data_IF_530926900010
#
_entry.id   IF_530926900010
#
_cell.length_a   1.000
_cell.length_b   1.000
_cell.length_c   1.000
_cell.angle_alpha   90.00
_cell.angle_beta   90.00
_cell.angle_gamma   90.00
#
_symmetry.space_group_name_H-M   'P 1'
#
loop_
_entity.id
_entity.type
_entity.pdbx_description
1 polymer ?
#
# COMPACT_ATOMS: atom_id res chain seq x y z
N UNK A 1 22.51 -50.44 -48.55
CA UNK A 1 22.56 -50.69 -46.63
C UNK A 1 22.10 -48.86 -46.41
N UNK A 2 21.00 -48.95 -45.99
CA UNK A 2 20.33 -47.19 -45.63
C UNK A 2 20.30 -47.24 -44.20
N UNK A 3 20.96 -46.62 -44.02
CA UNK A 3 20.79 -45.57 -42.75
C UNK A 3 19.64 -45.27 -42.50
N UNK A 4 18.93 -45.67 -41.37
CA UNK A 4 17.74 -45.61 -40.68
C UNK A 4 17.83 -44.07 -39.66
N UNK A 5 17.68 -43.00 -40.46
CA UNK A 5 17.98 -41.71 -39.20
C UNK A 5 15.98 -42.19 -38.80
N UNK A 6 16.13 -42.48 -37.16
CA UNK A 6 15.37 -42.27 -36.07
C UNK A 6 15.27 -41.34 -36.36
N UNK A 7 13.73 -40.81 -36.04
CA UNK A 7 12.93 -39.38 -35.71
C UNK A 7 13.48 -39.29 -34.45
N UNK A 8 14.05 -37.46 -34.45
CA UNK A 8 14.17 -36.71 -33.06
C UNK A 8 12.64 -36.82 -32.29
N UNK A 9 12.32 -37.64 -31.63
CA UNK A 9 11.77 -37.52 -30.21
C UNK A 9 10.94 -35.98 -29.79
N UNK A 10 10.03 -35.72 -30.38
CA UNK A 10 10.03 -34.52 -30.10
C UNK A 10 9.94 -34.21 -28.64
N UNK A 11 10.87 -33.56 -28.01
CA UNK A 11 10.67 -33.47 -26.59
C UNK A 11 9.99 -32.67 -25.94
N UNK A 12 8.63 -33.24 -25.46
CA UNK A 12 7.51 -32.83 -24.85
C UNK A 12 8.28 -31.45 -23.81
N UNK A 13 8.22 -30.10 -24.20
CA UNK A 13 8.51 -29.12 -23.85
C UNK A 13 7.38 -29.41 -21.82
N UNK A 14 8.68 -30.13 -21.43
CA UNK A 14 8.20 -30.03 -19.73
C UNK A 14 7.74 -28.67 -19.02
N UNK A 15 6.64 -28.07 -18.50
CA UNK A 15 6.29 -27.33 -18.07
C UNK A 15 7.24 -26.82 -17.02
N UNK A 16 7.99 -25.32 -16.87
CA UNK A 16 8.72 -25.80 -15.80
C UNK A 16 7.98 -25.17 -14.54
N UNK A 17 8.77 -25.81 -13.29
CA UNK A 17 7.94 -25.88 -11.85
C UNK A 17 7.44 -24.90 -12.24
N UNK A 18 6.58 -24.87 -10.75
CA UNK A 18 6.01 -23.89 -9.89
C UNK A 18 6.11 -22.93 -8.67
N UNK A 19 7.25 -23.52 -8.00
CA UNK A 19 7.60 -23.27 -6.97
C UNK A 19 7.45 -21.55 -6.19
N UNK A 20 8.08 -20.46 -7.57
CA UNK A 20 8.29 -19.44 -7.31
C UNK A 20 6.89 -19.27 -6.96
N UNK A 21 5.75 -19.70 -7.39
CA UNK A 21 4.58 -19.39 -6.98
C UNK A 21 4.29 -19.20 -5.58
N UNK A 22 4.85 -20.64 -4.68
CA UNK A 22 5.43 -20.41 -3.08
C UNK A 22 5.40 -19.67 -2.77
N UNK A 23 6.19 -18.72 -3.40
CA UNK A 23 7.32 -17.64 -2.81
C UNK A 23 6.15 -16.20 -3.00
N UNK A 24 5.41 -15.97 -4.57
CA UNK A 24 4.73 -15.25 -4.39
C UNK A 24 3.25 -15.17 -3.35
N UNK A 25 3.04 -16.74 -3.10
CA UNK A 25 2.20 -16.62 -2.14
C UNK A 25 2.50 -16.28 -0.76
N UNK A 26 3.96 -16.85 -0.08
CA UNK A 26 4.33 -16.16 0.75
C UNK A 26 4.46 -14.78 0.81
N UNK A 27 4.49 -13.92 0.20
CA UNK A 27 4.53 -12.60 -0.19
C UNK A 27 3.40 -11.75 -0.25
N UNK A 28 2.35 -12.82 -0.76
CA UNK A 28 0.76 -12.05 -0.66
C UNK A 28 0.19 -12.03 1.20
N UNK A 29 0.66 -13.33 1.60
CA UNK A 29 0.26 -13.79 2.81
C UNK A 29 1.13 -12.65 4.09
N UNK A 30 2.61 -12.11 3.54
CA UNK A 30 3.00 -11.56 4.23
C UNK A 30 2.56 -9.77 4.21
N UNK A 31 1.74 -9.61 3.25
CA UNK A 31 1.32 -8.66 3.10
C UNK A 31 -0.23 -8.01 2.92
N UNK A 32 -0.99 -9.29 3.57
CA UNK A 32 -2.26 -9.45 4.36
C UNK A 32 -2.27 -9.38 5.40
N UNK A 33 -1.19 -9.63 6.09
CA UNK A 33 -1.11 -9.69 7.64
C UNK A 33 -0.47 -7.87 8.05
N UNK A 34 0.79 -7.76 7.05
CA UNK A 34 0.57 -6.47 7.40
C UNK A 34 -0.69 -5.32 7.41
N UNK A 35 -1.15 -5.18 6.67
CA UNK A 35 -2.42 -4.96 6.46
C UNK A 35 -3.78 -4.92 7.47
N UNK A 36 -3.50 -6.14 7.52
CA UNK A 36 -4.66 -6.53 9.38
C UNK A 36 -3.75 -5.84 10.36
N UNK A 37 -2.62 -5.66 10.59
CA UNK A 37 -1.83 -5.30 11.85
C UNK A 37 -1.76 -3.99 11.64
N UNK A 38 -2.28 -3.28 10.65
CA UNK A 38 -2.06 -1.93 10.22
C UNK A 38 -3.49 -1.21 10.58
N UNK A 39 -4.65 -1.95 10.32
CA UNK A 39 -5.97 -1.38 10.38
C UNK A 39 -6.31 -2.13 11.99
N UNK A 40 -5.96 -2.59 13.09
CA UNK A 40 -6.76 -3.02 14.31
C UNK A 40 -6.60 -1.79 15.37
N UNK A 41 -5.53 -0.56 15.00
CA UNK A 41 -5.95 0.64 15.99
C UNK A 41 -7.16 0.89 15.20
N UNK A 42 -7.43 1.40 14.43
CA UNK A 42 -8.20 2.48 13.27
C UNK A 42 -9.81 1.67 13.92
N UNK A 43 -10.05 0.14 13.76
CA UNK A 43 -11.26 -0.63 13.92
C UNK A 43 -11.37 -0.33 15.74
N UNK A 44 -10.39 -0.64 16.48
CA UNK A 44 -10.61 -0.63 17.65
C UNK A 44 -10.50 0.74 18.62
N UNK A 45 -10.21 1.84 17.88
CA UNK A 45 -9.99 3.14 18.46
C UNK A 45 -11.14 3.79 18.94
N UNK A 46 -12.69 3.68 18.99
CA UNK A 46 -13.79 3.94 19.72
C UNK A 46 -13.85 3.41 20.90
N UNK A 47 -13.37 1.94 21.15
CA UNK A 47 -13.52 1.33 22.35
C UNK A 47 -11.94 1.60 23.05
N UNK A 48 -11.00 1.85 22.02
CA UNK A 48 -10.02 1.56 23.14
C UNK A 48 -9.41 3.08 23.50
N UNK A 49 -10.48 4.42 22.78
CA UNK A 49 -10.46 5.41 23.54
C UNK A 49 -11.15 5.95 24.89
N UNK A 50 -12.14 4.51 25.05
CA UNK A 50 -13.31 4.28 26.51
C UNK A 50 -12.26 4.22 27.59
N UNK A 51 -11.27 2.83 26.91
CA UNK A 51 -10.73 2.27 28.08
C UNK A 51 -9.55 3.16 28.71
N UNK A 52 -8.73 3.61 27.60
CA UNK A 52 -7.42 4.42 27.68
C UNK A 52 -7.53 5.70 28.17
N UNK A 53 -8.77 6.41 27.79
CA UNK A 53 -9.00 7.95 27.83
C UNK A 53 -8.25 8.84 27.06
N UNK A 54 -7.45 8.52 25.92
CA UNK A 54 -6.90 9.33 25.15
C UNK A 54 -7.90 10.31 24.54
N UNK A 55 -7.23 11.80 24.14
CA UNK A 55 -7.74 12.51 23.36
C UNK A 55 -7.43 12.28 22.03
N UNK A 56 -8.26 12.96 20.92
CA UNK A 56 -8.35 13.18 19.79
C UNK A 56 -7.25 13.79 19.20
N UNK A 57 -6.11 14.55 20.15
CA UNK A 57 -4.84 14.73 19.64
C UNK A 57 -3.85 13.45 19.76
N UNK A 58 -4.22 13.17 21.34
CA UNK A 58 -2.57 12.02 21.29
C UNK A 58 -3.97 10.62 20.63
N UNK A 59 -4.91 10.79 20.18
CA UNK A 59 -4.69 9.64 19.21
C UNK A 59 -4.14 10.02 17.60
N UNK A 60 -4.55 11.31 17.26
CA UNK A 60 -3.46 11.25 16.11
C UNK A 60 -1.97 11.70 16.48
N UNK A 61 -1.61 11.76 17.25
CA UNK A 61 -0.07 12.04 17.61
C UNK A 61 0.33 10.37 17.63
N UNK A 62 -0.78 9.46 17.72
CA UNK A 62 -0.46 7.88 17.77
C UNK A 62 -0.20 7.52 16.46
N UNK A 63 -1.54 7.82 15.58
CA UNK A 63 -1.24 7.70 14.41
C UNK A 63 -0.21 8.37 13.18
N UNK A 64 0.42 9.40 14.24
CA UNK A 64 1.55 9.82 13.39
C UNK A 64 2.76 9.95 13.66
N UNK A 65 3.09 8.78 14.55
CA UNK A 65 4.14 8.22 15.07
C UNK A 65 4.13 6.77 13.74
N UNK A 66 3.24 6.04 13.62
CA UNK A 66 2.94 5.06 12.71
C UNK A 66 3.78 6.01 11.65
N UNK A 67 3.37 6.94 11.05
CA UNK A 67 3.05 7.29 9.55
C UNK A 67 5.08 7.75 9.59
N UNK A 68 5.02 8.53 10.67
CA UNK A 68 6.85 8.88 10.89
C UNK A 68 8.15 8.15 10.63
N UNK A 69 7.39 6.91 11.33
CA UNK A 69 8.29 5.72 11.86
C UNK A 69 8.39 4.36 10.08
N UNK A 70 7.45 4.42 9.87
CA UNK A 70 7.20 4.07 8.20
C UNK A 70 7.57 4.88 7.34
N UNK A 71 7.53 6.31 7.47
CA UNK A 71 8.72 7.52 6.16
C UNK A 71 9.92 6.93 6.31
N UNK A 72 10.77 7.03 7.65
CA UNK A 72 12.07 6.62 7.95
C UNK A 72 12.16 5.14 7.73
N UNK A 73 11.28 4.71 7.58
CA UNK A 73 11.43 2.67 7.78
C UNK A 73 11.86 2.26 6.15
N UNK A 74 10.78 3.58 5.49
CA UNK A 74 10.98 2.80 3.76
C UNK A 74 13.02 3.21 3.06
N UNK A 75 13.41 4.36 4.00
CA UNK A 75 14.91 4.51 3.45
C UNK A 75 15.74 3.55 4.22
N UNK A 76 15.83 3.24 5.63
CA UNK A 76 16.60 2.81 5.93
C UNK A 76 16.39 0.76 5.47
N UNK A 77 15.14 0.29 5.43
CA UNK A 77 15.30 -1.13 4.89
C UNK A 77 15.31 -1.17 3.52
N UNK A 78 15.76 -0.46 2.65
CA UNK A 78 15.95 -0.56 1.16
C UNK A 78 17.47 -0.81 0.89
N UNK A 79 18.17 -0.05 1.88
CA UNK A 79 19.48 -0.02 1.84
C UNK A 79 19.98 -1.40 3.10
N UNK A 80 18.80 -1.81 3.87
CA UNK A 80 19.46 -2.88 4.65
C UNK A 80 19.03 -4.28 4.15
N UNK A 81 18.22 -4.52 2.91
CA UNK A 81 18.07 -5.55 2.81
C UNK A 81 18.77 -5.88 1.25
N UNK A 82 19.22 -4.62 0.59
CA UNK A 82 20.33 -4.26 -0.06
C UNK A 82 21.97 -5.16 0.44
N UNK A 83 22.09 -5.15 1.49
CA UNK A 83 23.53 -5.41 2.36
C UNK A 83 23.44 -6.74 3.30
N UNK A 84 21.83 -7.12 3.44
CA UNK A 84 21.97 -8.16 4.31
C UNK A 84 20.98 -9.45 3.39
N UNK A 85 20.73 -9.05 2.46
CA UNK A 85 19.76 -9.56 1.53
C UNK A 85 18.55 -9.93 2.22
N UNK A 86 17.78 -10.57 1.01
CA UNK A 86 15.94 -10.31 0.86
C UNK A 86 15.46 -10.98 1.92
N UNK A 87 16.13 -12.58 2.24
CA UNK A 87 15.63 -13.65 3.25
C UNK A 87 16.22 -13.49 5.06
N UNK A 88 17.08 -12.81 5.00
CA UNK A 88 17.51 -11.71 6.25
C UNK A 88 16.88 -10.92 7.00
N UNK A 89 16.67 -9.82 5.44
CA UNK A 89 15.96 -8.53 5.85
C UNK A 89 14.56 -8.45 6.10
N UNK A 90 13.69 -9.28 5.41
CA UNK A 90 12.56 -9.47 5.55
C UNK A 90 12.40 -9.86 6.85
N UNK A 91 12.68 -11.09 7.31
CA UNK A 91 12.69 -11.66 7.93
C UNK A 91 12.68 -11.07 9.24
N UNK A 92 13.73 -10.08 9.35
CA UNK A 92 14.10 -9.56 10.66
C UNK A 92 12.85 -8.35 10.55
N UNK A 93 12.22 -6.99 9.29
CA UNK A 93 11.25 -6.35 9.31
C UNK A 93 9.82 -7.32 10.41
N UNK A 94 9.68 -8.68 9.53
CA UNK A 94 8.49 -9.32 9.96
C UNK A 94 8.81 -9.64 11.75
N UNK A 95 9.50 -9.65 11.95
CA UNK A 95 9.80 -10.08 13.49
C UNK A 95 9.75 -8.64 14.56
N UNK A 96 10.32 -7.48 13.83
CA UNK A 96 10.31 -6.21 14.17
C UNK A 96 8.89 -6.11 14.74
N UNK A 97 7.81 -6.19 13.27
CA UNK A 97 6.19 -5.63 13.60
C UNK A 97 5.43 -6.56 14.16
N UNK A 98 5.62 -8.26 14.23
CA UNK A 98 5.06 -8.51 14.60
C UNK A 98 5.22 -8.80 16.49
N UNK A 99 6.46 -8.21 16.87
CA UNK A 99 6.62 -7.90 18.35
C UNK A 99 6.20 -6.78 18.67
N UNK A 100 6.33 -5.59 17.39
CA UNK A 100 5.27 -4.49 17.92
C UNK A 100 3.77 -4.59 17.95
N UNK A 101 3.30 -5.12 16.86
CA UNK A 101 1.69 -5.64 16.82
C UNK A 101 1.73 -6.05 18.35
N UNK A 102 2.39 -7.21 18.68
CA UNK A 102 2.00 -7.57 20.24
C UNK A 102 1.70 -6.81 21.52
N UNK A 103 2.89 -5.86 20.85
CA UNK A 103 3.21 -4.64 22.31
C UNK A 103 2.50 -4.21 22.47
N UNK A 104 1.25 -3.60 21.80
CA UNK A 104 0.51 -3.34 21.38
C UNK A 104 -1.32 -3.96 22.79
N UNK A 105 -0.69 -4.96 23.16
CA UNK A 105 -1.69 -5.67 23.76
C UNK A 105 -1.02 -5.34 25.23
N UNK A 106 -0.08 -5.09 25.55
CA UNK A 106 0.64 -4.30 26.97
C UNK A 106 0.84 -2.60 27.44
N UNK A 107 -0.08 -2.46 26.58
CA UNK A 107 0.08 -0.69 26.37
C UNK A 107 -1.60 -0.29 27.09
N UNK A 108 -1.15 0.68 28.07
CA UNK A 108 -2.15 1.20 28.58
C UNK A 108 -2.40 2.64 28.44
N UNK A 109 -1.33 3.19 27.94
CA UNK A 109 -1.42 4.94 28.14
C UNK A 109 -1.32 5.08 26.69
N UNK A 110 -1.70 6.49 25.75
CA UNK A 110 -1.27 6.90 24.57
C UNK A 110 0.27 7.19 24.28
N UNK A 111 0.89 7.45 24.74
CA UNK A 111 2.28 7.25 25.12
C UNK A 111 3.02 6.07 25.00
N UNK A 112 2.33 4.41 25.69
CA UNK A 112 3.14 3.03 24.92
C UNK A 112 2.19 2.67 23.94
N UNK A 113 1.07 3.25 23.79
CA UNK A 113 0.48 3.00 21.62
C UNK A 113 1.43 4.04 21.11
N UNK A 114 1.87 4.98 21.27
CA UNK A 114 2.44 5.91 20.47
C UNK A 114 3.81 4.87 19.86
N UNK A 115 4.77 4.69 21.28
CA UNK A 115 5.75 3.78 20.97
C UNK A 115 5.64 2.23 20.30
N UNK A 116 4.61 1.93 20.46
CA UNK A 116 4.15 0.19 19.76
C UNK A 116 3.55 0.87 18.19
N UNK A 117 3.16 1.72 17.87
CA UNK A 117 2.91 1.91 16.94
C UNK A 117 4.20 2.54 15.97
N UNK A 118 5.48 3.01 16.82
CA UNK A 118 6.45 3.80 15.80
C UNK A 118 7.00 2.37 15.34
N UNK A 119 7.45 1.92 16.12
CA UNK A 119 8.18 0.10 16.21
C UNK A 119 7.41 -0.22 15.59
N UNK A 120 6.12 -0.57 14.84
CA UNK A 120 5.49 -0.96 14.15
C UNK A 120 5.81 -0.63 12.93
N UNK A 121 5.18 0.80 12.25
CA UNK A 121 5.77 1.34 10.89
C UNK A 121 7.05 1.13 10.80
N UNK A 122 7.91 1.15 11.39
CA UNK A 122 9.36 1.24 11.42
C UNK A 122 9.83 -0.14 10.48
N UNK A 123 8.89 -1.26 10.93
CA UNK A 123 9.12 -2.86 10.66
C UNK A 123 8.30 -3.09 9.65
N UNK A 124 7.03 -2.39 9.80
CA UNK A 124 6.31 -2.76 8.64
C UNK A 124 6.53 -2.10 7.53
N UNK A 125 7.54 -1.06 7.44
CA UNK A 125 8.17 -0.27 6.08
C UNK A 125 8.75 -1.41 5.34
N UNK A 126 9.58 -2.45 5.92
CA UNK A 126 10.71 -3.25 5.08
C UNK A 126 9.55 -4.10 4.28
N UNK A 127 8.05 -3.94 4.69
CA UNK A 127 7.15 -5.09 3.60
C UNK A 127 7.67 -4.82 1.68
N UNK A 128 7.14 -3.68 1.68
CA UNK A 128 7.30 -3.96 -0.17
C UNK A 128 8.53 -3.97 -0.53
N UNK A 129 9.86 -3.65 -0.06
CA UNK A 129 10.95 -3.13 -0.65
C UNK A 129 11.84 -4.78 -0.54
N UNK A 130 11.12 -5.69 0.54
CA UNK A 130 11.43 -6.85 0.62
C UNK A 130 10.78 -8.01 -0.91
N UNK A 131 9.63 -7.57 -0.45
CA UNK A 131 8.73 -8.19 -1.81
C UNK A 131 8.62 -7.99 -2.96
N UNK A 132 8.89 -6.69 -3.81
CA UNK A 132 9.54 -6.49 -4.49
C UNK A 132 11.29 -6.96 -5.08
N UNK A 133 12.16 -6.75 -4.09
CA UNK A 133 13.15 -7.30 -4.66
C UNK A 133 12.95 -9.30 -4.04
N UNK A 134 12.18 -10.07 -3.65
CA UNK A 134 12.15 -11.39 -3.65
C UNK A 134 11.21 -11.74 -5.22
N UNK A 135 10.50 -10.82 -5.82
CA UNK A 135 10.03 -11.04 -6.93
C UNK A 135 11.08 -11.02 -8.42
N UNK A 136 11.77 -9.71 -7.99
CA UNK A 136 13.23 -9.64 -8.41
C UNK A 136 14.12 -10.61 -8.60
N UNK A 137 14.09 -11.72 -7.84
CA UNK A 137 15.11 -12.70 -7.84
C UNK A 137 14.13 -14.06 -7.72
N UNK A 138 13.31 -13.97 -7.93
CA UNK A 138 12.55 -15.39 -8.18
C UNK A 138 11.69 -15.63 -9.68
N UNK A 139 11.51 -14.37 -10.05
CA UNK A 139 10.68 -13.94 -11.34
C UNK A 139 11.40 -13.23 -12.51
N UNK A 140 11.23 -14.17 -13.60
CA UNK A 140 11.97 -13.56 -15.24
C UNK A 140 10.70 -12.18 -15.34
N UNK A 141 11.36 -11.24 -16.20
CA UNK A 141 10.82 -9.98 -16.30
C UNK A 141 9.29 -10.08 -16.32
N UNK A 142 9.25 -10.69 -17.68
CA UNK A 142 7.71 -11.22 -18.04
C UNK A 142 6.66 -11.55 -17.50
N UNK A 143 7.24 -11.48 -16.08
CA UNK A 143 6.21 -12.33 -14.94
C UNK A 143 6.05 -11.35 -13.52
N UNK A 144 7.01 -10.56 -13.51
CA UNK A 144 7.33 -9.59 -12.12
C UNK A 144 5.92 -9.07 -12.29
N UNK A 145 5.22 -8.29 -12.80
CA UNK A 145 4.03 -7.17 -13.38
C UNK A 145 2.83 -8.34 -12.40
N UNK A 146 2.41 -9.76 -13.06
CA UNK A 146 1.67 -10.83 -12.30
C UNK A 146 2.31 -10.49 -10.66
N UNK A 147 3.09 -11.12 -10.22
CA UNK A 147 3.40 -11.38 -9.40
C UNK A 147 3.28 -10.35 -8.34
N UNK A 148 3.75 -9.04 -8.63
CA UNK A 148 3.91 -7.48 -7.99
C UNK A 148 2.57 -7.42 -7.61
N UNK A 149 1.32 -7.94 -8.86
CA UNK A 149 -0.19 -7.53 -8.79
C UNK A 149 -0.71 -8.69 -8.05
N UNK A 150 0.05 -9.64 -7.51
CA UNK A 150 -0.76 -10.77 -6.49
C UNK A 150 -0.11 -10.69 -5.47
N UNK A 151 1.11 -10.37 -4.80
CA UNK A 151 1.16 -9.75 -3.52
C UNK A 151 0.70 -8.61 -2.87
N UNK A 152 0.73 -7.67 -3.94
CA UNK A 152 -0.24 -6.27 -3.56
C UNK A 152 -1.59 -6.13 -3.27
N UNK A 153 -2.14 -7.10 -4.09
CA UNK A 153 -3.73 -7.40 -3.70
C UNK A 153 -3.88 -8.43 -2.38
N UNK A 154 -2.72 -8.66 -1.43
CA UNK A 154 -2.86 -8.84 -0.09
C UNK A 154 -3.17 -7.93 0.91
N UNK A 155 -2.68 -6.66 0.39
CA UNK A 155 -3.22 -5.28 0.95
C UNK A 155 -4.79 -5.09 1.08
N UNK A 156 -5.42 -5.36 0.01
CA UNK A 156 -6.87 -5.51 0.13
C UNK A 156 -7.64 -6.52 0.23
N UNK A 157 -7.11 -7.44 0.78
CA UNK A 157 -7.90 -8.64 1.35
C UNK A 157 -7.49 -8.38 2.58
N UNK A 158 -6.11 -7.98 3.20
CA UNK A 158 -6.23 -7.77 4.93
C UNK A 158 -7.13 -6.67 5.20
N UNK A 159 -7.18 -5.49 4.04
CA UNK A 159 -8.22 -4.54 4.79
C UNK A 159 -9.86 -4.83 4.81
N UNK A 160 -10.23 -5.75 4.23
CA UNK A 160 -11.47 -6.98 3.90
C UNK A 160 -11.41 -7.39 5.24
N UNK A 161 -10.46 -8.06 5.40
CA UNK A 161 -10.38 -9.61 6.36
C UNK A 161 -10.46 -8.89 7.95
N UNK A 162 -9.53 -7.42 7.99
CA UNK A 162 -9.50 -6.81 9.42
C UNK A 162 -10.48 -6.48 10.55
N UNK A 163 -11.81 -6.00 9.17
CA UNK A 163 -12.92 -5.07 9.76
C UNK A 163 -13.92 -6.77 10.40
N UNK A 164 -13.67 -7.54 9.59
CA UNK A 164 -14.43 -8.95 9.79
C UNK A 164 -14.17 -9.56 11.28
N UNK A 165 -12.47 -9.90 11.55
CA UNK A 165 -12.18 -10.68 12.50
C UNK A 165 -11.97 -9.94 13.45
N UNK A 166 -11.13 -8.69 13.48
CA UNK A 166 -10.97 -7.87 14.71
C UNK A 166 -12.21 -7.90 15.62
N UNK A 167 -13.14 -7.22 14.93
CA UNK A 167 -14.40 -7.16 16.04
C UNK A 167 -14.31 -8.40 17.19
N UNK A 168 -14.89 -9.48 15.75
CA UNK A 168 -15.10 -10.85 16.31
C UNK A 168 -14.44 -11.38 17.99
N UNK A 169 -13.09 -11.29 17.42
CA UNK A 169 -11.64 -11.29 18.82
C UNK A 169 -12.16 -10.73 19.69
N UNK A 170 -11.79 -9.04 19.58
CA UNK A 170 -11.93 -8.35 20.57
C UNK A 170 -13.15 -8.61 21.56
N UNK A 171 -14.14 -8.82 20.93
CA UNK A 171 -15.87 -9.11 21.65
C UNK A 171 -15.67 -10.63 23.22
N UNK A 172 -14.81 -11.46 21.83
CA UNK A 172 -14.83 -12.71 22.62
C UNK A 172 -14.10 -12.77 23.49
N UNK A 173 -12.84 -12.41 23.30
CA UNK A 173 -11.45 -12.88 23.93
C UNK A 173 -10.66 -11.14 24.82
N UNK A 174 -11.71 -9.92 24.20
CA UNK A 174 -10.86 -8.80 24.66
C UNK A 174 -9.99 -8.14 23.88
N UNK A 175 -9.84 -6.72 23.48
CA UNK A 175 -9.28 -6.27 22.66
C UNK A 175 -7.60 -6.33 22.28
N UNK A 176 -6.71 -7.15 23.76
CA UNK A 176 -5.49 -7.06 23.26
C UNK A 176 -4.93 -8.58 23.00
N UNK A 177 -6.22 -9.44 22.90
CA UNK A 177 -5.97 -10.58 22.08
C UNK A 177 -6.06 -10.34 20.74
N UNK A 178 -6.63 -9.16 20.06
CA UNK A 178 -6.75 -8.89 18.63
C UNK A 178 -5.29 -8.79 18.04
N UNK A 179 -4.66 -7.52 19.05
CA UNK A 179 -3.31 -7.22 18.90
C UNK A 179 -2.11 -8.58 18.99
N UNK A 180 -2.56 -9.90 19.97
CA UNK A 180 -1.49 -10.63 19.99
C UNK A 180 -1.90 -11.61 18.98
N UNK A 181 -2.90 -11.94 18.96
CA UNK A 181 -3.35 -13.19 17.75
C UNK A 181 -2.73 -12.73 16.38
N UNK A 182 -2.82 -11.52 15.76
CA UNK A 182 -2.08 -11.21 14.43
C UNK A 182 -0.68 -11.05 14.42
N UNK A 183 -0.21 -10.65 15.61
CA UNK A 183 1.74 -10.36 15.81
C UNK A 183 1.67 -11.74 16.01
N UNK A 184 1.21 -13.29 16.63
CA UNK A 184 1.72 -13.85 16.77
C UNK A 184 1.63 -15.20 15.31
N UNK A 185 0.77 -14.58 14.37
CA UNK A 185 0.61 -14.79 12.75
C UNK A 185 1.88 -14.47 11.71
N UNK A 186 2.72 -13.83 12.42
CA UNK A 186 3.64 -12.92 11.59
C UNK A 186 4.81 -13.86 11.94
N UNK A 187 4.99 -14.57 13.38
CA UNK A 187 6.01 -15.62 13.37
C UNK A 187 5.79 -16.73 12.94
N UNK A 188 4.90 -17.32 12.91
CA UNK A 188 4.56 -18.26 12.08
C UNK A 188 4.89 -18.27 10.52
N UNK A 189 4.21 -17.01 10.05
CA UNK A 189 5.37 -17.15 8.67
C UNK A 189 5.96 -16.58 8.74
N UNK A 190 7.16 -16.17 9.42
CA UNK A 190 8.96 -16.37 9.36
C UNK A 190 9.39 -17.57 9.39
N UNK A 191 8.48 -18.73 9.99
CA UNK A 191 8.87 -20.08 10.07
C UNK A 191 8.71 -20.45 8.57
N UNK A 192 8.00 -20.26 7.98
CA UNK A 192 7.40 -20.68 6.89
C UNK A 192 8.52 -20.24 5.33
N UNK A 193 8.78 -18.27 6.33
CA UNK A 193 9.74 -18.19 5.05
C UNK A 193 11.11 -18.40 5.14
N UNK A 194 11.66 -18.65 6.18
CA UNK A 194 13.13 -19.14 6.36
C UNK A 194 13.35 -20.69 5.86
N UNK A 195 12.35 -21.42 6.20
CA UNK A 195 12.01 -23.02 5.55
C UNK A 195 12.16 -22.76 3.87
N UNK A 196 11.41 -22.12 3.47
CA UNK A 196 10.79 -22.37 2.23
C UNK A 196 11.52 -20.76 1.17
N UNK A 197 11.85 -20.02 2.10
CA UNK A 197 13.01 -18.81 1.06
C UNK A 197 14.68 -19.43 1.03
N UNK A 198 14.79 -19.25 -0.17
CA UNK A 198 16.53 -18.58 -0.41
C UNK A 198 16.64 -17.84 -1.70
N UNK A 199 17.43 -17.62 -2.51
CA UNK A 199 17.40 -17.41 -3.63
C UNK A 199 17.89 -18.38 -4.21
N UNK A 200 17.05 -18.16 -5.88
CA UNK A 200 16.74 -19.54 -6.42
C UNK A 200 18.17 -20.30 -6.62
N UNK A 201 19.06 -19.83 -7.35
CA UNK A 201 20.70 -20.40 -7.04
C UNK A 201 20.79 -21.60 -6.01
N UNK A 202 20.88 -21.19 -5.12
CA UNK A 202 20.68 -22.05 -3.50
C UNK A 202 19.77 -23.22 -3.14
N UNK A 203 18.35 -22.75 -3.94
CA UNK A 203 17.54 -23.32 -3.64
C UNK A 203 17.43 -24.92 -4.04
N UNK A 204 18.06 -26.06 -3.36
CA UNK A 204 18.22 -27.26 -3.41
C UNK A 204 16.78 -28.36 -4.14
N UNK A 205 15.60 -27.56 -3.90
CA UNK A 205 14.46 -28.22 -4.50
C UNK A 205 13.94 -27.54 -5.44
N UNK A 206 14.37 -26.90 -6.39
CA UNK A 206 14.05 -25.93 -7.51
C UNK A 206 14.62 -26.89 -9.11
N UNK A 207 14.03 -27.23 -9.75
CA UNK A 207 14.14 -28.82 -10.77
C UNK A 207 15.59 -26.71 -11.52
N UNK A 208 16.02 -27.80 -12.19
CA UNK A 208 16.84 -27.17 -13.14
C UNK A 208 16.11 -26.73 -14.03
N UNK A 209 14.88 -26.55 -15.12
CA UNK A 209 14.11 -26.00 -15.85
C UNK A 209 13.65 -25.11 -15.22
N UNK A 210 13.05 -25.56 -13.76
CA UNK A 210 12.69 -23.95 -13.61
C UNK A 210 13.75 -22.32 -12.95
N UNK A 211 15.31 -23.23 -12.34
CA UNK A 211 15.86 -21.96 -12.37
C UNK A 211 16.41 -21.48 -13.89
N UNK A 212 16.46 -22.64 -14.82
CA UNK A 212 16.61 -21.80 -16.55
C UNK A 212 15.62 -20.65 -16.57
N UNK A 213 14.09 -20.60 -16.21
CA UNK A 213 13.44 -19.89 -16.42
C UNK A 213 13.51 -18.35 -16.03
N UNK A 214 13.74 -19.00 -14.27
CA UNK A 214 14.08 -17.95 -13.48
C UNK A 214 14.74 -16.83 -13.86
N UNK A 215 15.76 -17.46 -14.10
CA UNK A 215 17.24 -16.76 -14.92
C UNK A 215 17.23 -16.45 -16.87
N UNK A 216 15.60 -16.61 -16.77
CA UNK A 216 16.18 -16.53 -18.66
C UNK A 216 16.24 -14.86 -18.87
N UNK A 217 16.13 -14.04 -18.19
CA UNK A 217 16.66 -12.73 -18.65
C UNK A 217 18.28 -12.36 -18.95
N UNK A 218 18.36 -11.63 -20.02
CA UNK A 218 19.47 -11.07 -19.94
C UNK A 218 20.25 -10.60 -18.53
N UNK A 219 21.31 -10.91 -18.52
CA UNK A 219 21.96 -9.68 -17.35
C UNK A 219 21.98 -7.79 -17.28
N UNK A 220 21.54 -7.22 -16.37
CA UNK A 220 21.06 -6.23 -16.64
C UNK A 220 22.79 -5.17 -16.32
N UNK A 221 23.15 -4.22 -17.15
CA UNK A 221 24.59 -4.02 -16.45
C UNK A 221 24.10 -3.19 -15.12
N UNK A 222 24.93 -3.01 -14.14
CA UNK A 222 24.21 -2.79 -12.96
C UNK A 222 23.36 -0.99 -13.31
N UNK A 223 22.13 -1.08 -12.60
CA UNK A 223 21.73 0.24 -13.02
C UNK A 223 22.52 1.34 -12.70
N UNK A 224 22.73 2.58 -13.08
CA UNK A 224 23.56 4.18 -12.88
C UNK A 224 22.76 4.65 -11.45
N UNK A 225 22.75 4.33 -10.77
CA UNK A 225 22.32 5.23 -9.36
C UNK A 225 22.17 6.11 -9.96
N UNK A 226 20.57 7.17 -10.07
CA UNK A 226 20.45 8.33 -10.95
C UNK A 226 20.39 8.81 -9.19
N UNK A 227 20.95 9.89 -8.75
CA UNK A 227 21.01 10.54 -7.58
C UNK A 227 19.79 11.65 -7.51
N UNK A 228 18.69 11.04 -6.41
CA UNK A 228 17.67 11.85 -5.50
C UNK A 228 18.01 13.45 -6.34
N UNK A 229 18.73 14.38 -5.88
CA UNK A 229 18.84 15.34 -6.33
C UNK A 229 18.99 15.86 -7.68
N UNK A 230 18.80 15.41 -9.04
CA UNK A 230 18.87 15.51 -9.86
C UNK A 230 17.28 14.91 -10.21
N UNK A 231 16.49 14.38 -9.89
CA UNK A 231 15.35 14.00 -10.21
C UNK A 231 14.44 15.75 -9.76
N UNK A 232 14.66 16.12 -8.27
CA UNK A 232 14.02 17.22 -7.76
C UNK A 232 13.61 18.63 -9.03
N UNK A 233 14.87 18.64 -9.92
CA UNK A 233 14.90 19.30 -11.04
C UNK A 233 13.89 19.36 -12.10
N UNK A 234 13.09 18.13 -12.03
CA UNK A 234 12.25 18.17 -13.32
C UNK A 234 10.74 18.84 -12.30
N UNK A 235 10.01 19.10 -13.09
CA UNK A 235 8.53 19.36 -13.19
C UNK A 235 7.96 18.12 -12.82
N UNK A 236 7.99 17.24 -13.38
CA UNK A 236 7.39 16.26 -13.81
C UNK A 236 7.54 15.66 -12.55
N UNK A 237 8.75 15.70 -11.67
CA UNK A 237 9.15 15.00 -10.82
C UNK A 237 8.00 15.28 -9.10
N UNK A 238 7.98 16.73 -9.16
CA UNK A 238 7.08 17.67 -8.69
C UNK A 238 5.25 17.59 -8.66
N UNK A 239 5.18 17.12 -9.76
CA UNK A 239 3.57 16.83 -10.55
C UNK A 239 3.39 15.44 -9.52
N UNK A 240 4.16 14.51 -9.44
CA UNK A 240 3.75 13.31 -8.70
C UNK A 240 3.97 13.31 -7.14
N UNK A 241 4.93 14.27 -6.63
CA UNK A 241 5.41 14.25 -5.52
C UNK A 241 4.39 15.35 -4.84
N UNK A 242 3.78 16.18 -5.68
CA UNK A 242 2.36 17.45 -4.98
C UNK A 242 1.00 16.60 -4.99
N UNK A 243 1.13 15.39 -6.14
CA UNK A 243 -0.10 15.09 -5.99
C UNK A 243 -0.26 14.10 -5.13
N UNK A 244 0.82 12.77 -4.94
CA UNK A 244 0.62 12.29 -3.86
C UNK A 244 1.01 13.07 -2.42
N UNK A 245 1.20 14.00 -2.29
CA UNK A 245 1.52 14.47 -1.32
C UNK A 245 0.04 15.07 -0.69
N UNK A 246 -1.13 15.58 -1.42
CA UNK A 246 -2.66 15.87 -1.20
C UNK A 246 -3.47 14.90 -1.05
N UNK A 247 -3.48 13.76 -2.32
CA UNK A 247 -4.29 12.76 -2.07
C UNK A 247 -3.77 11.56 -1.29
N UNK A 248 -2.45 10.67 -0.95
CA UNK A 248 -2.49 9.77 0.04
C UNK A 248 -2.80 10.01 1.53
N UNK A 249 -3.09 11.62 2.18
CA UNK A 249 -3.47 11.60 3.06
C UNK A 249 -4.50 11.41 3.25
N UNK A 250 -5.63 11.66 1.98
CA UNK A 250 -7.00 10.67 2.24
C UNK A 250 -7.06 9.24 2.76
N UNK A 251 -6.61 8.61 1.92
CA UNK A 251 -6.44 7.14 2.17
C UNK A 251 -6.00 6.97 3.71
N UNK A 252 -5.06 7.59 4.11
CA UNK A 252 -4.49 7.43 5.52
C UNK A 252 -5.18 7.76 6.93
N UNK A 253 -6.30 8.67 5.88
CA UNK A 253 -7.72 9.09 6.96
C UNK A 253 -8.99 8.02 6.63
N UNK A 254 -9.20 7.48 5.98
CA UNK A 254 -9.74 6.49 6.02
C UNK A 254 -9.50 5.62 6.84
N UNK A 255 -8.29 4.73 6.24
CA UNK A 255 -7.72 3.67 7.59
C UNK A 255 -7.94 3.95 9.17
N UNK A 256 -7.74 5.24 9.47
CA UNK A 256 -7.45 5.29 11.09
C UNK A 256 -8.81 6.11 11.56
N UNK A 257 -9.21 6.61 10.44
CA UNK A 257 -10.52 7.69 11.35
C UNK A 257 -11.96 7.33 10.87
N UNK A 258 -12.40 6.58 10.11
CA UNK A 258 -13.72 6.03 9.85
C UNK A 258 -14.28 4.81 10.43
N UNK A 259 -13.95 4.24 11.47
CA UNK A 259 -14.61 3.66 12.76
C UNK A 259 -15.12 4.79 13.86
N UNK A 260 -13.65 5.54 14.14
CA UNK A 260 -14.36 7.01 15.14
C UNK A 260 -15.77 7.66 14.09
N UNK A 261 -15.41 8.07 13.28
CA UNK A 261 -16.21 8.96 12.70
C UNK A 261 -17.69 8.10 12.70
N UNK A 262 -17.64 6.54 12.03
CA UNK A 262 -18.90 5.95 12.05
C UNK A 262 -19.49 5.72 13.49
N UNK A 263 -18.50 5.58 14.19
CA UNK A 263 -19.22 5.37 15.74
C UNK A 263 -19.72 6.66 16.34
N UNK A 264 -18.89 7.62 16.33
CA UNK A 264 -19.35 9.40 16.48
C UNK A 264 -20.91 9.42 15.73
N UNK A 265 -20.67 9.52 14.47
CA UNK A 265 -21.91 10.20 14.53
C UNK A 265 -23.10 8.84 13.90
N UNK A 266 -23.27 7.75 13.81
CA UNK A 266 -24.39 6.59 13.91
C UNK A 266 -24.24 5.68 15.16
N UNK A 267 -23.32 6.51 16.18
CA UNK A 267 -23.32 5.17 17.15
C UNK A 267 -23.16 3.57 17.32
N UNK A 268 -22.51 3.57 15.95
CA UNK A 268 -22.43 1.86 15.69
C UNK A 268 -21.68 1.26 17.00
N UNK A 269 -21.58 0.17 17.42
CA UNK A 269 -20.76 -0.69 18.37
C UNK A 269 -19.65 -1.88 17.41
N UNK A 270 -18.96 -1.96 17.86
CA UNK A 270 -17.26 -2.29 17.50
C UNK A 270 -18.05 -3.73 16.34
N UNK A 271 -19.06 -4.63 16.65
CA UNK A 271 -19.17 -5.52 15.91
C UNK A 271 -20.28 -4.67 14.57
N UNK A 272 -20.88 -3.78 15.03
CA UNK A 272 -22.06 -3.04 13.81
C UNK A 272 -20.68 -2.39 12.63
N UNK A 273 -19.71 -1.74 13.19
CA UNK A 273 -18.73 -1.38 12.51
C UNK A 273 -18.32 -2.41 11.23
N UNK A 274 -18.34 -3.61 11.57
CA UNK A 274 -17.41 -4.38 10.22
C UNK A 274 -18.27 -4.02 9.00
N UNK A 275 -19.28 -4.59 9.08
CA UNK A 275 -20.22 -4.46 7.47
C UNK A 275 -19.87 -2.91 6.72
N UNK A 276 -20.14 -2.00 7.55
CA UNK A 276 -19.77 -0.86 6.65
C UNK A 276 -18.43 -0.66 6.35
N UNK A 277 -17.67 -1.10 7.08
CA UNK A 277 -16.00 -0.75 6.65
C UNK A 277 -15.32 -1.64 5.88
N UNK A 278 -16.35 -3.20 6.07
CA UNK A 278 -15.95 -3.79 4.43
C UNK A 278 -16.40 -3.36 3.08
N UNK A 279 -17.77 -2.63 3.05
CA UNK A 279 -18.54 -2.39 2.00
C UNK A 279 -17.75 -1.24 1.52
N UNK A 280 -16.74 -0.52 2.16
CA UNK A 280 -16.17 1.19 2.13
C UNK A 280 -15.08 1.04 1.39
N UNK A 281 -14.10 -0.93 1.95
CA UNK A 281 -12.92 -1.27 1.48
C UNK A 281 -13.19 -2.24 0.22
N UNK A 282 -14.18 -2.59 -0.33
CA UNK A 282 -14.69 -3.63 -1.36
C UNK A 282 -14.96 -2.49 -2.47
N UNK A 283 -15.51 -1.21 -2.18
CA UNK A 283 -15.89 0.14 -3.12
C UNK A 283 -14.27 0.02 -3.53
N UNK A 284 -13.23 0.20 -2.72
CA UNK A 284 -11.72 0.72 -3.63
C UNK A 284 -11.59 -0.08 -4.06
N UNK A 285 -11.90 -1.17 -3.98
CA UNK A 285 -11.13 -2.43 -4.44
C UNK A 285 -11.75 -2.74 -6.32
N UNK A 286 -13.27 -2.66 -6.00
CA UNK A 286 -13.25 -1.98 -7.67
C UNK A 286 -12.81 -0.89 -8.15
N UNK A 287 -12.73 0.58 -7.67
CA UNK A 287 -12.41 1.31 -7.71
C UNK A 287 -11.00 1.24 -8.77
N UNK A 288 -9.83 0.47 -7.84
CA UNK A 288 -8.53 -0.16 -7.79
C UNK A 288 -8.65 -0.68 -9.61
N UNK A 289 -9.13 -1.27 -9.51
CA UNK A 289 -8.98 -2.24 -10.72
C UNK A 289 -10.12 -1.75 -11.97
N UNK A 290 -10.74 -0.80 -11.44
CA UNK A 290 -12.11 -0.31 -12.79
C UNK A 290 -11.03 1.17 -13.16
N UNK A 291 -10.04 1.71 -12.10
CA UNK A 291 -9.53 2.64 -12.53
C UNK A 291 -8.48 2.65 -13.88
N UNK A 292 -7.50 1.61 -13.25
CA UNK A 292 -6.63 1.10 -14.31
C UNK A 292 -7.12 0.55 -15.55
N UNK A 293 -8.18 -0.14 -15.36
CA UNK A 293 -8.56 -0.95 -16.69
C UNK A 293 -8.87 0.65 -17.76
N UNK A 294 -9.91 1.64 -16.64
CA UNK A 294 -10.46 2.29 -17.70
C UNK A 294 -9.86 3.63 -18.74
N UNK A 295 -8.30 3.53 -17.61
CA UNK A 295 -7.25 4.52 -18.59
C UNK A 295 -6.71 3.77 -19.47
N UNK A 296 -6.48 2.37 -19.64
CA UNK A 296 -6.16 1.41 -20.55
C UNK A 296 -6.60 1.31 -21.61
N UNK A 297 -8.14 0.88 -20.98
CA UNK A 297 -9.36 1.13 -22.50
C UNK A 297 -9.65 2.28 -23.43
N UNK A 298 -9.41 3.79 -22.58
CA UNK A 298 -8.85 4.98 -23.60
C UNK A 298 -7.68 5.34 -24.41
N UNK A 299 -6.56 4.24 -23.80
CA UNK A 299 -5.63 4.15 -24.81
C UNK A 299 -5.82 3.34 -25.73
N UNK A 300 -6.23 2.03 -25.80
CA UNK A 300 -6.66 1.15 -26.61
C UNK A 300 -7.72 1.50 -27.57
N UNK A 301 -7.97 2.63 -27.01
CA UNK A 301 -9.29 3.35 -28.34
C UNK A 301 -8.71 4.51 -29.02
N UNK A 302 -7.56 4.91 -29.41
CA UNK A 302 -6.71 6.01 -29.85
C UNK A 302 -6.59 7.05 -29.03
N UNK A 303 -6.92 7.13 -27.83
CA UNK A 303 -6.44 8.16 -26.66
C UNK A 303 -5.22 8.62 -26.57
N UNK A 304 -4.61 9.51 -26.38
CA UNK A 304 -2.95 9.50 -26.35
C UNK A 304 -3.45 9.32 -24.60
N UNK A 305 -1.68 9.07 -23.89
CA UNK A 305 -1.67 8.91 -22.54
C UNK A 305 -1.91 9.75 -21.80
N UNK A 306 -1.70 11.17 -21.77
CA UNK A 306 -2.06 12.19 -21.46
C UNK A 306 -2.93 12.24 -21.18
N UNK A 307 -3.93 12.32 -22.12
CA UNK A 307 -5.59 12.60 -22.07
C UNK A 307 -5.90 11.53 -21.67
N UNK A 308 -5.53 10.40 -21.64
CA UNK A 308 -6.48 9.19 -21.26
C UNK A 308 -6.39 9.12 -19.77
N UNK A 309 -4.85 9.06 -19.12
CA UNK A 309 -4.66 9.48 -17.33
C UNK A 309 -5.79 10.31 -16.89
N UNK A 310 -5.05 11.70 -17.24
CA UNK A 310 -5.96 12.96 -16.52
C UNK A 310 -7.35 12.75 -17.04
N UNK A 311 -8.27 12.47 -18.13
CA UNK A 311 -9.74 12.15 -18.15
C UNK A 311 -9.95 11.59 -16.90
N UNK A 312 -9.45 9.99 -16.64
CA UNK A 312 -9.94 9.35 -15.55
C UNK A 312 -9.74 10.04 -14.09
N UNK A 313 -8.21 10.32 -13.89
CA UNK A 313 -8.27 11.00 -13.17
C UNK A 313 -9.10 12.06 -12.45
N UNK A 314 -9.71 13.01 -13.79
CA UNK A 314 -10.87 14.15 -13.58
C UNK A 314 -11.89 13.64 -12.99
N UNK A 315 -12.06 12.21 -13.26
CA UNK A 315 -13.49 11.78 -13.01
C UNK A 315 -13.29 10.95 -11.87
N UNK A 316 -12.69 10.68 -11.32
CA UNK A 316 -12.06 10.59 -9.79
C UNK A 316 -12.33 11.15 -9.42
N UNK A 317 -11.40 12.87 -9.23
CA UNK A 317 -11.57 14.16 -8.33
C UNK A 317 -12.81 14.26 -8.15
N UNK A 318 -13.50 13.99 -9.46
CA UNK A 318 -15.59 14.69 -9.13
C UNK A 318 -15.94 13.70 -8.55
N UNK A 319 -15.78 12.38 -8.31
CA UNK A 319 -16.46 11.21 -7.57
C UNK A 319 -15.83 11.69 -6.30
N UNK A 320 -14.80 12.05 -5.84
CA UNK A 320 -14.65 12.30 -4.21
C UNK A 320 -15.13 13.38 -4.15
N UNK A 321 -15.63 14.32 -4.68
CA UNK A 321 -16.17 15.80 -4.14
C UNK A 321 -18.00 15.17 -3.13
N UNK A 322 -18.48 14.45 -3.55
CA UNK A 322 -20.16 14.07 -2.80
C UNK A 322 -19.26 13.79 -1.13
N UNK A 323 -18.37 13.26 -0.93
CA UNK A 323 -17.66 12.65 0.67
C UNK A 323 -17.98 14.02 1.16
N UNK A 324 -18.15 15.24 0.49
CA UNK A 324 -17.89 16.48 1.62
C UNK A 324 -19.50 16.13 2.29
N UNK A 325 -20.31 15.60 1.68
CA UNK A 325 -21.56 15.46 2.40
C UNK A 325 -22.02 14.11 3.35
N UNK A 326 -20.94 13.25 3.80
CA UNK A 326 -20.90 12.02 4.37
C UNK A 326 -21.26 12.68 5.67
N UNK A 327 -20.83 13.75 6.12
CA UNK A 327 -21.11 14.39 7.91
C UNK A 327 -22.35 14.99 8.32
N UNK A 328 -23.06 15.26 6.49
CA UNK A 328 -24.36 15.33 7.20
C UNK A 328 -25.21 14.60 6.79
N UNK A 329 -25.49 14.01 6.08
CA UNK A 329 -26.94 12.72 6.24
C UNK A 329 -26.94 12.28 6.91
N UNK A 330 -28.12 11.85 6.93
CA UNK A 330 -28.38 11.11 8.17
C UNK A 330 -28.41 9.21 8.04
N UNK A 331 -28.49 8.98 6.98
CA UNK A 331 -28.86 7.66 6.98
C UNK A 331 -27.12 6.50 6.81
N UNK A 332 -27.17 5.93 8.16
CA UNK A 332 -25.65 5.44 7.78
C UNK A 332 -25.28 4.42 6.25
N UNK A 333 -26.10 3.92 5.46
CA UNK A 333 -26.10 3.64 4.54
C UNK A 333 -25.16 4.35 3.24
N UNK A 334 -26.06 5.76 3.07
CA UNK A 334 -25.62 7.10 2.39
C UNK A 334 -23.99 7.52 2.43
N UNK A 335 -23.86 7.35 4.04
CA UNK A 335 -22.27 7.94 4.55
C UNK A 335 -21.96 6.77 3.65
N UNK A 336 -22.23 5.61 3.96
CA UNK A 336 -20.79 4.45 3.37
C UNK A 336 -21.19 4.54 1.94
N UNK A 337 -22.10 4.73 1.46
CA UNK A 337 -22.28 4.81 -0.09
C UNK A 337 -20.74 5.81 -0.96
N UNK A 338 -21.26 7.23 0.08
CA UNK A 338 -20.16 8.59 -0.39
C UNK A 338 -19.14 8.47 0.01
N UNK A 339 -18.39 7.54 1.49
CA UNK A 339 -17.27 7.41 1.76
C UNK A 339 -16.97 6.27 0.91
N UNK A 340 -17.42 4.97 0.05
CA UNK A 340 -17.00 3.89 -0.57
C UNK A 340 -16.70 4.04 -1.77
N UNK A 341 -17.66 5.47 -2.47
CA UNK A 341 -17.57 6.32 -3.27
C UNK A 341 -15.99 7.01 -3.69
N UNK A 342 -15.97 7.51 -2.73
CA UNK A 342 -14.81 8.13 -2.58
C UNK A 342 -13.03 7.58 -2.34
N UNK A 343 -13.62 6.14 -1.73
CA UNK A 343 -12.36 5.51 -1.70
C UNK A 343 -11.82 4.67 -2.50
N UNK A 344 -13.06 4.39 -3.22
CA UNK A 344 -12.64 4.07 -4.85
C UNK A 344 -12.35 4.84 -5.65
N UNK A 345 -13.22 6.10 -5.66
CA UNK A 345 -11.86 6.48 -7.16
C UNK A 345 -10.79 7.10 -6.50
N UNK A 346 -10.29 7.33 -5.12
CA UNK A 346 -9.06 7.39 -4.37
C UNK A 346 -8.00 6.36 -5.06
N UNK A 347 -9.04 5.15 -5.14
CA UNK A 347 -7.60 3.68 -5.30
C UNK A 347 -7.47 3.51 -6.87
N UNK A 348 -8.74 4.30 -7.81
CA UNK A 348 -8.42 4.18 -9.26
C UNK A 348 -7.72 5.51 -9.24
N UNK A 349 -7.59 6.64 -8.80
CA UNK A 349 -6.68 8.03 -8.82
C UNK A 349 -5.16 7.22 -8.38
N UNK A 350 -4.76 6.75 -7.31
CA UNK A 350 -4.39 6.01 -6.91
C UNK A 350 -3.41 4.95 -8.33
N UNK A 351 -3.76 4.03 -8.79
CA UNK A 351 -3.39 3.31 -9.80
C UNK A 351 -3.09 4.35 -11.12
N UNK A 352 -3.63 5.29 -11.43
CA UNK A 352 -2.73 6.41 -12.70
C UNK A 352 -1.94 7.29 -11.81
N UNK A 353 -1.77 7.89 -10.59
CA UNK A 353 -0.86 8.59 -10.45
C UNK A 353 0.51 7.67 -10.67
N UNK A 354 0.77 6.46 -10.21
CA UNK A 354 1.64 5.32 -10.23
C UNK A 354 2.42 4.87 -11.18
N UNK A 355 1.59 5.17 -12.58
CA UNK A 355 2.04 5.35 -13.70
C UNK A 355 2.87 6.38 -14.27
N UNK A 356 2.33 7.69 -13.91
CA UNK A 356 3.38 8.50 -14.14
C UNK A 356 5.02 8.43 -14.32
N UNK A 357 5.33 7.91 -13.59
CA UNK A 357 6.72 7.79 -13.01
C UNK A 357 7.22 6.83 -13.84
N UNK A 358 6.64 5.58 -14.72
CA UNK A 358 6.41 5.01 -15.98
C UNK A 358 6.61 6.00 -17.14
N UNK A 359 5.13 6.82 -17.04
CA UNK A 359 5.20 7.63 -18.54
C UNK A 359 6.38 8.28 -19.05
N UNK A 360 6.89 9.16 -17.60
CA UNK A 360 7.41 10.38 -18.00
C UNK A 360 8.96 9.92 -17.87
N UNK A 361 9.21 8.68 -16.89
CA UNK A 361 10.75 8.55 -16.35
C UNK A 361 11.41 7.63 -17.46
N UNK A 362 12.58 7.34 -17.79
CA UNK A 362 12.90 5.87 -18.17
C UNK A 362 13.06 5.49 -16.66
N UNK A 363 13.26 3.98 -17.35
CA UNK A 363 13.20 2.78 -16.59
C UNK A 363 14.21 2.74 -15.07
N UNK A 364 15.03 3.45 -15.38
CA UNK A 364 16.27 3.21 -14.54
C UNK A 364 15.87 4.33 -13.35
N UNK A 365 14.98 5.22 -13.51
CA UNK A 365 14.22 6.31 -12.55
C UNK A 365 13.32 6.28 -11.83
N UNK A 366 12.44 5.51 -12.77
CA UNK A 366 10.71 5.02 -12.17
C UNK A 366 11.12 4.52 -10.81
N UNK A 367 11.72 3.83 -10.05
CA UNK A 367 11.76 3.38 -8.83
C UNK A 367 12.21 4.68 -7.88
N UNK A 368 13.16 5.71 -8.27
CA UNK A 368 13.42 6.73 -7.24
C UNK A 368 12.25 7.61 -7.22
N UNK A 369 11.73 7.89 -8.08
CA UNK A 369 10.27 8.83 -8.63
C UNK A 369 8.73 8.26 -7.59
N UNK A 370 9.08 7.22 -7.68
CA UNK A 370 8.09 6.50 -7.31
C UNK A 370 8.43 6.67 -5.47
N UNK A 371 9.42 6.10 -5.45
CA UNK A 371 9.70 6.51 -3.70
C UNK A 371 9.38 7.93 -3.31
N UNK A 372 10.10 8.79 -4.12
CA UNK A 372 10.13 10.50 -3.73
C UNK A 372 8.64 11.01 -3.50
N UNK A 373 7.42 10.45 -4.29
CA UNK A 373 6.30 9.99 -4.26
C UNK A 373 5.53 9.63 -3.32
N UNK A 374 6.13 8.26 -2.96
CA UNK A 374 5.70 7.71 -1.75
C UNK A 374 5.65 8.11 -0.30
N UNK A 375 7.40 8.91 -0.23
CA UNK A 375 7.36 9.68 1.47
C UNK A 375 6.49 10.81 1.26
N UNK A 376 6.54 11.68 -0.25
CA UNK A 376 5.84 12.85 0.30
C UNK A 376 4.41 12.33 0.66
N UNK A 377 4.06 11.37 0.03
CA UNK A 377 2.31 11.04 0.63
C UNK A 377 2.46 10.33 1.93
N UNK A 378 3.42 9.82 2.77
CA UNK A 378 3.71 9.57 4.08
C UNK A 378 3.48 10.71 5.22
N UNK A 379 4.23 11.77 3.90
CA UNK A 379 4.46 13.01 5.17
C UNK A 379 3.63 13.91 5.26
N UNK A 380 2.24 13.95 4.19
CA UNK A 380 1.14 14.45 3.84
C UNK A 380 0.42 13.88 4.82
N UNK A 381 0.11 11.94 4.58
CA UNK A 381 -0.61 11.35 5.77
C UNK A 381 -0.01 11.91 7.12
N UNK A 382 0.92 11.99 7.51
CA UNK A 382 1.57 12.28 8.90
C UNK A 382 1.08 13.45 9.17
N UNK A 383 1.15 15.07 8.63
CA UNK A 383 0.77 15.94 9.06
C UNK A 383 -0.48 16.12 8.77
N UNK A 384 -1.33 15.26 8.24
CA UNK A 384 -3.24 15.27 7.85
C UNK A 384 -3.68 14.47 9.34
N UNK A 385 -2.95 13.59 9.59
CA UNK A 385 -3.19 12.99 10.79
C UNK A 385 -3.23 13.64 12.10
N UNK A 386 -2.03 14.77 12.60
CA UNK A 386 -1.91 15.71 13.69
C UNK A 386 -3.24 16.62 13.28
N UNK A 387 -3.11 17.31 11.84
CA UNK A 387 -4.15 18.10 11.65
C UNK A 387 -5.23 17.62 12.39
N UNK A 388 -6.18 16.17 11.68
CA UNK A 388 -7.29 15.35 12.02
C UNK A 388 -7.60 15.63 13.60
N UNK A 389 -6.93 14.96 14.26
CA UNK A 389 -6.35 14.89 15.91
C UNK A 389 -6.67 16.67 16.72
N UNK A 390 -6.55 17.73 15.78
CA UNK A 390 -6.68 19.49 16.98
C UNK A 390 -7.78 19.80 16.06
N UNK A 391 -8.22 19.41 14.43
CA UNK A 391 -9.89 19.66 14.23
C UNK A 391 -10.76 18.87 14.88
N UNK A 392 -10.61 17.75 15.44
CA UNK A 392 -11.23 17.69 16.20
C UNK A 392 -11.63 16.87 17.66
N UNK A 393 -10.40 17.95 17.92
CA UNK A 393 -10.75 18.53 19.25
C UNK A 393 -11.18 19.77 19.43
N UNK A 394 -11.01 20.82 18.68
CA UNK A 394 -11.54 21.95 18.75
C UNK A 394 -13.01 22.16 17.87
N UNK A 395 -13.54 21.38 17.02
CA UNK A 395 -14.64 21.34 16.68
C UNK A 395 -15.44 20.18 16.96
N UNK A 396 -15.33 19.42 17.45
CA UNK A 396 -16.00 17.56 17.50
C UNK A 396 -16.75 17.65 16.41
N UNK A 397 -16.17 18.22 15.28
CA UNK A 397 -16.79 17.66 13.93
C UNK A 397 -15.65 17.24 13.08
N UNK A 398 -16.21 15.91 11.97
CA UNK A 398 -15.86 15.56 10.63
C UNK A 398 -15.86 16.82 9.61
N UNK A 399 -16.51 17.71 9.88
CA UNK A 399 -17.62 18.00 8.19
C UNK A 399 -15.87 18.69 7.91
N UNK A 400 -15.05 19.47 8.46
CA UNK A 400 -13.74 20.32 8.20
C UNK A 400 -12.96 19.14 7.38
N UNK A 401 -12.81 18.20 7.90
CA UNK A 401 -12.02 16.97 7.36
C UNK A 401 -12.94 16.32 6.22
N UNK A 402 -13.85 15.94 5.61
CA UNK A 402 -14.54 15.97 4.81
C UNK A 402 -14.29 16.89 3.68
N UNK A 403 -14.25 18.17 3.67
CA UNK A 403 -13.82 19.62 3.32
C UNK A 403 -13.03 19.06 2.53
N UNK A 404 -11.91 19.29 3.35
CA UNK A 404 -10.61 18.95 3.05
C UNK A 404 -10.47 17.38 1.95
N UNK A 405 -10.82 16.57 2.28
CA UNK A 405 -10.83 15.40 1.29
C UNK A 405 -11.67 15.31 -0.04
N UNK A 406 -12.76 16.04 -0.25
CA UNK A 406 -13.30 16.06 -0.98
C UNK A 406 -12.85 17.25 -2.35
N UNK A 407 -12.08 18.29 -1.72
CA UNK A 407 -11.37 19.49 -2.71
C UNK A 407 -10.00 18.79 -3.21
N UNK A 408 -9.04 17.99 -1.95
CA UNK A 408 -8.00 17.47 -2.83
C UNK A 408 -7.40 17.01 -4.21
N UNK A 409 -8.68 16.27 -4.02
CA UNK A 409 -7.99 15.83 -5.61
C UNK A 409 -8.38 16.92 -7.09
N UNK A 410 -9.30 17.70 -6.30
CA UNK A 410 -9.15 18.56 -7.44
C UNK A 410 -8.43 19.81 -7.90
N UNK A 411 -7.43 19.98 -6.22
CA UNK A 411 -6.72 20.79 -6.48
C UNK A 411 -5.19 20.33 -7.22
N UNK A 412 -5.20 18.81 -6.10
CA UNK A 412 -4.27 18.53 -6.82
C UNK A 412 -4.19 17.71 -8.09
N UNK A 413 -5.21 17.81 -8.96
CA UNK A 413 -5.47 17.44 -10.66
C UNK A 413 -4.76 19.24 -11.49
N UNK A 414 -5.18 20.00 -10.38
CA UNK A 414 -5.08 21.30 -10.97
C UNK A 414 -3.59 21.64 -11.00
N UNK A 415 -2.66 20.81 -10.15
CA UNK A 415 -1.15 21.53 -10.08
C UNK A 415 -0.22 20.53 -10.59
N UNK A 416 -0.98 19.44 -10.71
CA UNK A 416 -0.25 18.24 -11.23
C UNK A 416 -0.59 18.65 -13.10
N UNK A 417 -1.77 19.85 -14.07
CA UNK A 417 -1.57 20.20 -14.89
C UNK A 417 -1.33 21.54 -15.61
N UNK A 418 -0.90 22.06 -14.06
CA UNK A 418 0.01 22.89 -14.32
C UNK A 418 2.03 22.97 -14.26
N UNK A 419 1.94 21.52 -13.64
CA UNK A 419 3.41 21.40 -13.61
C UNK A 419 3.85 19.92 -14.79
N UNK A 420 2.94 19.16 -15.08
CA UNK A 420 3.18 18.21 -16.59
C UNK A 420 1.97 18.52 -16.74
N UNK A 421 1.60 19.40 -17.94
CA UNK A 421 0.31 19.66 -18.80
C UNK A 421 0.43 18.60 -19.65
N UNK A 422 1.28 18.17 -20.67
CA UNK A 422 1.31 16.64 -20.86
C UNK A 422 2.45 15.63 -20.24
N UNK A 423 2.15 14.41 -20.68
CA UNK A 423 2.75 13.27 -19.99
C UNK A 423 3.60 12.69 -20.63
N UNK A 424 4.85 13.95 -20.95
CA UNK A 424 6.35 13.65 -21.80
C UNK A 424 7.26 13.07 -21.54
N UNK A 425 8.00 12.29 -21.91
CA UNK A 425 9.40 11.51 -21.29
C UNK A 425 9.98 12.98 -21.27
N UNK A 426 10.93 12.82 -19.82
CA UNK A 426 11.44 13.98 -19.72
C UNK A 426 12.56 14.14 -20.38
N UNK A 427 13.27 15.08 -20.96
CA UNK A 427 13.94 14.84 -21.53
C UNK A 427 15.73 15.20 -20.65
N UNK A 428 16.24 13.99 -20.66
CA UNK A 428 17.63 13.03 -20.08
C UNK A 428 18.97 13.86 -20.12
N UNK A 429 19.36 14.51 -21.15
CA UNK A 429 20.21 14.76 -22.49
C UNK A 429 21.03 16.38 -22.08
N UNK A 430 20.28 17.36 -21.42
CA UNK A 430 20.75 18.74 -21.66
C UNK A 430 21.02 19.79 -20.20
N UNK A 431 21.65 18.84 -19.17
CA UNK A 431 22.00 19.62 -18.01
C UNK A 431 23.47 19.27 -17.75
N UNK A 432 24.48 19.76 -18.21
CA UNK A 432 25.90 19.65 -17.88
C UNK A 432 25.84 20.37 -16.79
#
# INVERSE_FOLDING_TARGET
MTEDSMPLEAQTEARPGNFRWTICALLFFATTINYIDRQILGILAPELQKIIGWSEVEYGNIVTAFQTAYALGLLLFGRFIDRYGTRIGYSIAILVWSVAAMAHAAARTAFGFGIARFTLGLGEAGNFPSAIKAVAEWFPKKERALATGIFNAGCNVGAVIAPAVVPWVTVTFGWPAAFLATGAIGFIWVLFWILLYDVPEKKKRLSQKELAHILSDPAEPAPEKIGWLRLLKYKQTWAIVIGKFLTDPIWWFYLYWLGKFLNARFGLTLIKLGLPLIAIYALADVGSVGGGWLSSALIKKGGTVSRSRKTVMLACALCVVPVMAANQVSGLWSAVLLIGLAAGAHQAWSANIFTFASDMFPKKAVGSVTGLGGMAGAIGGMLFSTLAGHILEWTGSYFILFIISGSAYLLALGIIQVLAPRLEPVNWGHHT
#
